data_IF_212759805418
#
_entry.id   IF_212759805418
#
_cell.length_a   1.000
_cell.length_b   1.000
_cell.length_c   1.000
_cell.angle_alpha   90.00
_cell.angle_beta   90.00
_cell.angle_gamma   90.00
#
_symmetry.space_group_name_H-M   'P 1'
#
loop_
_entity.id
_entity.type
_entity.pdbx_description
1 polymer ?
#
# COMPACT_ATOMS: atom_id res chain seq x y z
N UNK A 1 14.89 -58.89 -20.52
CA UNK A 1 13.41 -58.92 -21.09
C UNK A 1 13.12 -58.10 -19.93
N UNK A 2 12.58 -56.88 -20.60
CA UNK A 2 12.72 -56.17 -21.75
C UNK A 2 11.75 -54.59 -21.32
N UNK A 3 12.75 -53.73 -21.54
CA UNK A 3 11.80 -52.74 -22.35
C UNK A 3 10.29 -51.62 -22.06
N UNK A 4 10.22 -51.10 -22.05
CA UNK A 4 10.65 -49.55 -22.43
C UNK A 4 10.27 -48.29 -21.63
N UNK A 5 10.72 -47.30 -22.16
CA UNK A 5 10.83 -45.95 -22.24
C UNK A 5 10.20 -45.03 -21.36
N UNK A 6 11.12 -43.90 -21.33
CA UNK A 6 10.43 -42.62 -20.60
C UNK A 6 9.74 -41.45 -21.41
N UNK A 7 8.76 -40.44 -21.31
CA UNK A 7 10.00 -39.32 -21.82
C UNK A 7 9.41 -38.32 -20.37
N UNK A 8 10.74 -37.78 -19.84
CA UNK A 8 11.12 -36.12 -18.85
C UNK A 8 10.40 -35.05 -20.19
N UNK A 9 9.43 -34.07 -19.67
CA UNK A 9 9.31 -32.78 -19.76
C UNK A 9 9.31 -31.71 -18.95
N UNK A 10 9.05 -32.26 -17.47
CA UNK A 10 8.77 -31.31 -16.52
C UNK A 10 10.32 -30.36 -15.91
N UNK A 11 11.32 -30.94 -16.14
CA UNK A 11 12.73 -30.24 -16.14
C UNK A 11 13.19 -29.08 -16.71
N UNK A 12 12.74 -29.00 -17.53
CA UNK A 12 13.64 -27.92 -18.52
C UNK A 12 13.19 -26.19 -18.39
N UNK A 13 12.23 -26.30 -17.66
CA UNK A 13 11.85 -24.81 -17.94
C UNK A 13 12.10 -24.26 -16.24
N UNK A 14 12.36 -24.82 -15.19
CA UNK A 14 12.97 -23.98 -14.37
C UNK A 14 14.29 -23.31 -14.24
N UNK A 15 15.30 -23.54 -15.25
CA UNK A 15 16.53 -23.06 -15.47
C UNK A 15 16.81 -21.93 -16.61
N UNK A 16 15.14 -21.45 -16.91
CA UNK A 16 15.63 -20.15 -18.00
C UNK A 16 14.43 -18.87 -17.20
N UNK A 17 14.00 -19.11 -16.49
CA UNK A 17 12.86 -18.49 -15.10
C UNK A 17 14.56 -17.44 -14.55
N UNK A 18 14.85 -17.94 -14.08
CA UNK A 18 16.12 -17.46 -13.31
C UNK A 18 17.26 -16.60 -13.62
N UNK A 19 17.57 -16.31 -14.94
CA UNK A 19 18.24 -15.98 -15.43
C UNK A 19 17.68 -14.29 -15.90
N UNK A 20 16.43 -13.85 -15.72
CA UNK A 20 15.83 -12.67 -16.46
C UNK A 20 15.34 -12.03 -15.11
N UNK A 21 15.89 -11.59 -13.86
CA UNK A 21 15.68 -10.73 -13.12
C UNK A 21 16.59 -9.88 -12.22
N UNK A 22 17.60 -9.87 -13.30
CA UNK A 22 18.83 -8.95 -12.85
C UNK A 22 18.71 -8.04 -14.07
N UNK A 23 18.98 -6.43 -13.78
CA UNK A 23 18.57 -5.55 -14.85
C UNK A 23 17.58 -4.79 -15.35
N UNK A 24 17.04 -3.52 -15.18
CA UNK A 24 16.40 -2.89 -15.61
C UNK A 24 15.05 -2.38 -14.77
N UNK A 25 14.35 -1.20 -15.10
CA UNK A 25 13.20 -1.01 -14.48
C UNK A 25 12.19 -0.70 -15.25
N UNK A 26 10.78 -0.50 -14.78
CA UNK A 26 9.54 -0.94 -15.40
C UNK A 26 9.50 -0.65 -17.12
N UNK A 27 9.83 -1.69 -17.81
CA UNK A 27 9.48 -2.04 -19.01
C UNK A 27 8.27 -2.08 -19.58
N UNK A 28 7.97 -1.97 -20.84
CA UNK A 28 6.67 -2.18 -21.68
C UNK A 28 6.08 -3.59 -21.31
N UNK A 29 6.52 -4.23 -20.68
CA UNK A 29 6.31 -5.55 -20.17
C UNK A 29 4.82 -6.30 -19.48
N UNK A 30 4.51 -4.69 -18.80
CA UNK A 30 3.27 -4.60 -17.89
C UNK A 30 2.29 -4.76 -18.49
N UNK A 31 1.99 -3.83 -19.66
CA UNK A 31 1.18 -3.47 -20.54
C UNK A 31 1.37 -4.97 -21.42
N UNK A 32 2.38 -5.33 -21.98
CA UNK A 32 2.48 -7.13 -22.90
C UNK A 32 1.75 -8.26 -22.06
N UNK A 33 1.69 -8.27 -20.85
CA UNK A 33 1.46 -8.97 -19.74
C UNK A 33 -0.29 -8.94 -20.05
N UNK A 34 -0.83 -8.02 -19.38
CA UNK A 34 -1.98 -7.26 -20.15
C UNK A 34 -2.65 -8.09 -21.03
N UNK A 35 -2.33 -7.85 -21.99
CA UNK A 35 -2.29 -8.18 -23.67
C UNK A 35 -2.24 -8.80 -24.28
N UNK A 36 -1.64 -10.38 -23.45
CA UNK A 36 -1.42 -11.46 -23.71
C UNK A 36 -2.30 -12.16 -22.82
N UNK A 37 -2.92 -11.66 -21.66
CA UNK A 37 -3.47 -12.33 -20.77
C UNK A 37 -5.34 -12.06 -21.82
N UNK A 38 -5.28 -11.07 -22.32
CA UNK A 38 -6.26 -10.42 -23.14
C UNK A 38 -6.82 -11.25 -24.26
N UNK A 39 -6.10 -11.25 -25.05
CA UNK A 39 -5.68 -12.07 -26.44
C UNK A 39 -5.91 -13.94 -26.04
N UNK A 40 -5.35 -14.08 -24.81
CA UNK A 40 -5.54 -15.84 -24.18
C UNK A 40 -6.93 -15.64 -24.41
N UNK A 41 -7.64 -14.78 -23.80
CA UNK A 41 -9.14 -14.83 -23.51
C UNK A 41 -10.17 -14.92 -24.76
N UNK A 42 -9.45 -13.78 -25.95
CA UNK A 42 -10.19 -13.90 -27.16
C UNK A 42 -9.57 -15.05 -27.70
N UNK A 43 -9.28 -15.84 -28.00
CA UNK A 43 -8.46 -16.93 -28.25
C UNK A 43 -9.66 -18.22 -28.30
N UNK A 44 -9.66 -17.94 -26.95
CA UNK A 44 -10.79 -19.43 -25.99
C UNK A 44 -12.49 -18.92 -26.50
N UNK A 45 -12.43 -18.40 -27.10
CA UNK A 45 -14.02 -18.01 -27.36
C UNK A 45 -14.94 -18.39 -28.18
N UNK A 46 -14.60 -18.79 -29.32
CA UNK A 46 -14.63 -19.38 -30.96
C UNK A 46 -14.88 -20.74 -30.55
N UNK A 47 -14.05 -21.64 -30.34
CA UNK A 47 -13.23 -22.78 -30.11
C UNK A 47 -14.56 -24.36 -29.57
N UNK A 48 -15.52 -23.61 -29.71
CA UNK A 48 -16.74 -24.38 -29.33
C UNK A 48 -17.61 -24.78 -30.48
N UNK A 49 -17.36 -24.29 -31.57
CA UNK A 49 -18.59 -24.73 -32.61
C UNK A 49 -17.97 -24.95 -33.98
N UNK A 50 -17.78 -26.58 -33.54
CA UNK A 50 -17.98 -27.71 -35.01
C UNK A 50 -17.71 -29.11 -34.15
N UNK A 51 -18.62 -29.76 -34.39
CA UNK A 51 -18.99 -31.47 -34.46
C UNK A 51 -20.56 -32.13 -34.50
N UNK A 52 -20.87 -32.12 -35.29
CA UNK A 52 -22.38 -32.99 -35.66
C UNK A 52 -22.64 -33.76 -36.72
N UNK A 53 -22.40 -34.86 -36.78
CA UNK A 53 -23.65 -35.25 -37.90
C UNK A 53 -23.61 -36.68 -37.65
N UNK A 54 -24.95 -37.15 -37.68
CA UNK A 54 -25.59 -38.83 -38.41
C UNK A 54 -25.69 -39.96 -37.68
N UNK A 55 -27.33 -40.11 -37.86
CA UNK A 55 -28.40 -41.05 -37.65
C UNK A 55 -28.02 -42.53 -36.47
N UNK A 56 -29.29 -42.94 -35.59
CA UNK A 56 -30.61 -42.76 -36.14
C UNK A 56 -31.20 -43.41 -35.05
N UNK A 57 -32.73 -43.11 -35.01
CA UNK A 57 -33.54 -43.97 -34.68
C UNK A 57 -34.11 -44.46 -33.24
N UNK A 58 -34.94 -43.51 -32.41
CA UNK A 58 -36.19 -44.39 -31.91
C UNK A 58 -36.24 -44.61 -30.27
N UNK A 59 -35.12 -44.37 -29.73
CA UNK A 59 -35.10 -44.35 -28.40
C UNK A 59 -34.55 -42.69 -27.66
N UNK A 60 -34.69 -42.21 -28.99
CA UNK A 60 -34.03 -40.75 -28.56
C UNK A 60 -34.47 -39.33 -28.20
N UNK A 61 -35.96 -39.33 -27.93
CA UNK A 61 -36.84 -38.85 -27.33
C UNK A 61 -36.67 -38.43 -25.75
N UNK A 62 -36.49 -39.30 -25.06
CA UNK A 62 -36.03 -39.29 -23.39
C UNK A 62 -34.32 -38.26 -23.59
N UNK A 63 -33.58 -39.04 -24.13
CA UNK A 63 -32.14 -39.01 -24.05
C UNK A 63 -31.65 -37.52 -24.49
N UNK A 64 -32.44 -37.19 -25.40
CA UNK A 64 -32.28 -35.76 -25.91
C UNK A 64 -32.86 -34.74 -25.15
N UNK A 65 -33.55 -34.71 -24.26
CA UNK A 65 -34.54 -33.77 -23.22
C UNK A 65 -33.25 -34.00 -22.06
N UNK A 66 -32.65 -34.87 -21.61
CA UNK A 66 -31.46 -34.83 -20.70
C UNK A 66 -30.37 -34.44 -21.27
N UNK A 67 -30.17 -34.54 -22.13
CA UNK A 67 -28.82 -33.74 -23.07
C UNK A 67 -29.15 -32.36 -23.18
N UNK A 68 -29.92 -31.71 -23.75
CA UNK A 68 -30.67 -30.64 -24.13
C UNK A 68 -30.65 -29.42 -22.35
N UNK A 69 -31.19 -30.74 -20.89
CA UNK A 69 -30.94 -29.96 -19.75
C UNK A 69 -29.36 -30.07 -19.45
N UNK A 70 -28.77 -30.69 -19.76
CA UNK A 70 -27.02 -30.87 -19.54
C UNK A 70 -26.58 -29.63 -19.97
N UNK A 71 -27.13 -29.49 -21.18
CA UNK A 71 -26.47 -28.26 -22.00
C UNK A 71 -26.92 -27.19 -21.35
N UNK A 72 -27.78 -26.67 -21.39
CA UNK A 72 -28.66 -25.72 -20.90
C UNK A 72 -27.70 -25.21 -18.89
N UNK A 73 -27.81 -26.46 -18.40
CA UNK A 73 -26.79 -26.24 -16.59
C UNK A 73 -25.92 -26.03 -17.32
N UNK A 74 -24.71 -26.32 -18.22
CA UNK A 74 -23.36 -26.20 -18.80
C UNK A 74 -23.20 -24.78 -18.78
N UNK A 75 -23.79 -24.45 -20.07
CA UNK A 75 -24.58 -22.70 -20.42
C UNK A 75 -24.69 -21.82 -19.12
N UNK A 76 -25.54 -22.51 -18.20
CA UNK A 76 -25.54 -21.70 -17.29
C UNK A 76 -24.00 -21.50 -16.00
N UNK A 77 -23.43 -22.56 -16.15
CA UNK A 77 -22.61 -22.59 -15.10
C UNK A 77 -21.31 -21.54 -15.82
N UNK A 78 -21.35 -21.49 -17.40
CA UNK A 78 -20.08 -21.00 -17.95
C UNK A 78 -20.82 -19.45 -18.00
N UNK A 79 -22.11 -19.05 -17.67
CA UNK A 79 -22.53 -17.68 -18.04
C UNK A 79 -22.27 -16.95 -16.49
N UNK A 80 -22.05 -17.64 -15.55
CA UNK A 80 -22.50 -17.43 -14.01
C UNK A 80 -20.31 -17.22 -13.78
N UNK A 81 -19.85 -18.23 -14.40
CA UNK A 81 -18.58 -17.92 -14.22
C UNK A 81 -17.52 -17.06 -15.15
N UNK A 82 -18.29 -16.57 -16.69
CA UNK A 82 -18.06 -15.04 -16.88
C UNK A 82 -18.58 -14.04 -16.30
N UNK A 83 -20.01 -14.12 -15.37
CA UNK A 83 -19.91 -12.95 -14.55
C UNK A 83 -19.25 -12.92 -13.15
N UNK A 84 -18.52 -13.68 -13.32
CA UNK A 84 -17.77 -13.09 -11.55
C UNK A 84 -16.24 -12.83 -12.35
N UNK A 85 -16.13 -13.84 -13.21
CA UNK A 85 -14.73 -12.86 -13.94
C UNK A 85 -14.82 -11.76 -13.78
N UNK A 86 -15.81 -10.75 -14.82
CA UNK A 86 -16.25 -9.97 -15.07
C UNK A 86 -16.35 -8.88 -13.90
N UNK A 87 -17.03 -9.82 -12.80
CA UNK A 87 -17.09 -8.79 -11.53
C UNK A 87 -15.87 -8.37 -10.68
N UNK A 88 -14.87 -9.71 -11.11
CA UNK A 88 -13.64 -9.85 -10.17
C UNK A 88 -12.39 -8.80 -11.34
N UNK A 89 -12.22 -8.58 -12.37
CA UNK A 89 -11.91 -7.36 -13.87
C UNK A 89 -12.53 -6.47 -13.08
N UNK A 90 -13.75 -5.99 -12.44
CA UNK A 90 -14.37 -4.66 -12.38
C UNK A 90 -13.72 -4.26 -10.67
N UNK A 91 -13.81 -4.93 -10.03
CA UNK A 91 -13.12 -5.14 -8.24
C UNK A 91 -11.51 -4.58 -9.05
N UNK A 92 -10.77 -5.51 -9.63
CA UNK A 92 -9.54 -4.88 -9.65
C UNK A 92 -9.19 -3.71 -10.24
N UNK A 93 -9.96 -3.12 -11.69
CA UNK A 93 -9.62 -1.93 -11.77
C UNK A 93 -10.21 -0.79 -10.61
N UNK A 94 -11.38 -0.99 -10.16
CA UNK A 94 -11.62 0.18 -9.16
C UNK A 94 -10.52 0.05 -7.95
N UNK A 95 -9.53 -0.54 -7.40
CA UNK A 95 -8.63 -0.52 -6.78
C UNK A 95 -7.68 -0.26 -7.59
N UNK A 96 -7.30 -0.11 -9.04
CA UNK A 96 -6.25 0.76 -9.51
C UNK A 96 -6.36 1.48 -9.68
N UNK A 97 -7.65 2.27 -9.98
CA UNK A 97 -7.99 3.68 -9.67
C UNK A 97 -7.58 4.48 -8.33
N UNK A 98 -8.13 3.60 -7.61
CA UNK A 98 -7.86 4.32 -6.10
C UNK A 98 -6.22 4.22 -5.96
N UNK A 99 -5.44 3.38 -6.41
CA UNK A 99 -4.25 3.25 -6.31
C UNK A 99 -2.98 4.75 -7.29
N UNK A 100 -4.23 5.19 -8.24
CA UNK A 100 -3.58 6.17 -8.68
C UNK A 100 -3.94 7.40 -7.92
N UNK A 101 -5.13 7.47 -7.85
CA UNK A 101 -5.56 8.49 -6.69
C UNK A 101 -4.73 8.67 -5.48
N UNK A 102 -4.28 7.90 -4.99
CA UNK A 102 -3.07 7.66 -3.66
C UNK A 102 -2.14 8.42 -4.13
N UNK A 103 -1.24 8.11 -5.14
CA UNK A 103 -0.49 8.65 -5.43
C UNK A 103 -0.49 10.41 -6.44
N UNK A 104 -1.44 10.48 -6.80
CA UNK A 104 -2.00 11.51 -6.85
C UNK A 104 -1.99 12.54 -5.81
N UNK A 105 -2.84 12.34 -5.27
CA UNK A 105 -2.76 13.16 -3.30
C UNK A 105 -1.39 13.52 -2.17
N UNK A 106 -0.37 13.06 -2.72
CA UNK A 106 0.83 12.66 -2.39
C UNK A 106 1.35 13.66 -3.14
N UNK A 107 0.88 14.57 -4.47
CA UNK A 107 0.93 15.60 -5.37
C UNK A 107 0.20 16.92 -4.98
N UNK A 108 -0.64 17.13 -3.87
CA UNK A 108 -1.41 18.22 -4.04
C UNK A 108 -0.44 19.37 -3.77
N UNK A 109 -0.83 20.69 -3.99
CA UNK A 109 0.32 21.49 -4.03
C UNK A 109 0.33 21.81 -2.28
N UNK A 110 1.63 21.25 -1.63
CA UNK A 110 2.17 21.44 -0.51
C UNK A 110 2.60 22.74 0.09
N UNK A 111 1.48 23.30 -0.29
CA UNK A 111 2.31 25.37 0.20
C UNK A 111 0.98 26.39 -0.67
N UNK A 112 0.25 26.27 0.53
CA UNK A 112 -0.79 27.91 0.11
C UNK A 112 -0.52 29.15 0.44
N UNK A 113 -0.75 30.29 -0.13
CA UNK A 113 -0.78 31.60 0.04
C UNK A 113 -2.18 31.72 0.38
N UNK A 114 -2.86 32.03 1.52
CA UNK A 114 -4.06 32.54 1.84
C UNK A 114 -5.04 31.87 1.71
N UNK A 115 -5.71 30.61 2.10
CA UNK A 115 -6.72 29.82 1.58
C UNK A 115 -7.03 29.00 2.96
N UNK A 116 -7.80 28.15 3.84
CA UNK A 116 -8.27 27.54 4.93
C UNK A 116 -7.06 26.49 4.95
N UNK A 117 -6.97 26.30 6.62
CA UNK A 117 -5.59 25.29 7.14
C UNK A 117 -6.46 24.21 7.33
N UNK A 118 -5.42 23.82 6.23
CA UNK A 118 -5.53 22.23 5.91
C UNK A 118 -5.69 21.44 7.13
N UNK A 119 -6.66 20.49 7.14
CA UNK A 119 -6.74 19.66 8.16
C UNK A 119 -6.09 18.20 7.62
N UNK A 120 -5.64 17.41 8.89
CA UNK A 120 -4.65 16.07 9.12
C UNK A 120 -5.49 15.15 8.09
N UNK A 121 -4.91 14.64 6.87
CA UNK A 121 -5.43 13.87 6.32
C UNK A 121 -4.83 12.31 5.98
N UNK A 122 -5.31 11.59 5.61
CA UNK A 122 -4.84 10.23 5.62
C UNK A 122 -5.13 9.15 4.53
N UNK A 123 -4.12 8.48 4.12
CA UNK A 123 -5.13 7.67 2.63
C UNK A 123 -4.21 6.14 2.60
N UNK A 124 -4.34 5.56 1.37
CA UNK A 124 -5.86 5.86 1.22
C UNK A 124 -6.95 5.17 1.89
N UNK A 125 -7.73 4.80 1.43
CA UNK A 125 -8.62 3.93 2.10
C UNK A 125 -8.50 2.79 2.53
N UNK A 126 -8.75 1.97 3.34
CA UNK A 126 -8.28 0.35 3.62
C UNK A 126 -8.95 0.02 4.78
N UNK A 127 -9.28 -1.53 5.00
CA UNK A 127 -9.72 -2.22 5.96
C UNK A 127 -9.18 -1.45 7.15
N UNK A 128 -9.93 -1.49 8.25
CA UNK A 128 -10.05 -0.95 9.67
C UNK A 128 -10.36 -1.87 10.46
N UNK A 129 -9.51 -1.80 11.71
CA UNK A 129 -9.77 -3.14 12.42
C UNK A 129 -9.87 -2.70 14.27
N UNK A 130 -9.80 -3.18 14.83
CA UNK A 130 -9.90 -3.31 16.05
C UNK A 130 -8.87 -3.97 17.01
N UNK A 131 -8.57 -3.62 18.27
CA UNK A 131 -7.45 -4.55 19.09
C UNK A 131 -7.92 -6.32 19.29
N UNK A 132 -9.47 -6.02 19.24
CA UNK A 132 -10.08 -7.28 19.41
C UNK A 132 -10.83 -8.13 17.80
N UNK A 133 -10.24 -7.31 17.14
CA UNK A 133 -10.77 -7.99 15.84
C UNK A 133 -8.97 -7.87 14.63
N UNK A 134 -7.84 -8.17 14.78
CA UNK A 134 -6.91 -7.80 14.45
C UNK A 134 -6.68 -9.08 13.10
N UNK A 135 -6.09 -7.97 12.04
CA UNK A 135 -6.20 -9.58 11.01
C UNK A 135 -5.06 -10.32 11.15
N UNK A 136 -5.04 -11.82 10.01
CA UNK A 136 -3.72 -12.49 10.33
C UNK A 136 -2.91 -12.42 9.02
N UNK A 137 -2.63 -10.90 8.23
CA UNK A 137 -1.58 -10.37 7.45
C UNK A 137 -0.95 -9.02 7.43
N UNK A 138 0.17 -8.98 7.33
CA UNK A 138 0.63 -7.77 7.85
C UNK A 138 -0.27 -6.52 7.22
N UNK A 139 -0.52 -5.52 7.71
CA UNK A 139 -0.84 -4.54 7.94
C UNK A 139 -0.52 -3.32 8.77
N UNK A 140 -0.48 -2.14 7.95
CA UNK A 140 0.23 -1.09 8.83
C UNK A 140 -0.74 -0.08 9.11
N UNK A 141 -0.65 0.46 10.77
CA UNK A 141 -1.74 1.63 10.95
C UNK A 141 -3.51 1.80 10.47
N UNK A 142 -4.01 0.53 11.17
CA UNK A 142 -5.45 0.32 10.40
C UNK A 142 -6.46 0.32 11.39
N UNK A 143 -5.90 0.52 13.07
CA UNK A 143 -6.96 0.12 14.26
C UNK A 143 -7.49 1.47 14.48
N UNK A 144 -8.71 1.51 14.39
CA UNK A 144 -9.41 3.23 14.78
C UNK A 144 -9.32 3.64 16.20
N UNK A 145 -9.34 2.78 17.03
CA UNK A 145 -9.29 3.01 18.58
C UNK A 145 -8.42 2.20 19.60
N UNK A 146 -6.96 2.43 19.38
CA UNK A 146 -5.96 2.05 19.84
C UNK A 146 -5.89 3.30 20.96
N UNK A 147 -6.22 2.99 22.95
CA UNK A 147 -5.85 3.64 23.24
C UNK A 147 -4.81 4.81 23.68
N UNK A 148 -3.65 4.87 22.87
CA UNK A 148 -2.48 5.25 23.10
C UNK A 148 -2.37 6.51 22.20
N UNK A 149 -2.84 6.12 20.88
CA UNK A 149 -3.02 6.72 19.57
C UNK A 149 -4.08 7.77 19.23
N UNK A 150 -4.96 6.74 19.48
CA UNK A 150 -6.68 7.08 18.86
C UNK A 150 -6.24 6.34 17.38
N UNK A 151 -6.92 6.85 16.40
CA UNK A 151 -6.87 6.81 15.39
C UNK A 151 -5.77 6.41 14.40
N UNK A 152 -5.47 5.16 14.20
CA UNK A 152 -3.98 4.79 13.95
C UNK A 152 -3.55 5.17 12.24
N UNK A 153 -4.80 5.67 11.61
CA UNK A 153 -5.04 6.03 10.45
C UNK A 153 -4.02 7.18 9.74
N UNK A 154 -4.11 8.17 10.99
CA UNK A 154 -4.18 9.59 11.16
C UNK A 154 -2.81 9.23 12.13
N UNK A 155 -1.38 8.72 11.02
CA UNK A 155 -0.38 8.59 12.34
C UNK A 155 0.86 9.58 12.24
N UNK A 156 0.55 10.56 11.22
CA UNK A 156 1.82 11.43 11.22
C UNK A 156 1.21 12.52 12.59
N UNK A 157 2.02 13.25 13.23
CA UNK A 157 1.57 14.32 14.26
C UNK A 157 2.80 15.19 14.02
N UNK A 158 2.36 16.42 14.68
CA UNK A 158 3.38 17.66 14.85
C UNK A 158 2.94 17.65 16.02
N UNK A 159 4.05 18.12 17.16
CA UNK A 159 4.16 19.12 18.40
C UNK A 159 5.17 20.55 18.27
N UNK A 160 5.15 21.48 18.85
CA UNK A 160 6.34 22.10 19.52
C UNK A 160 7.53 21.61 20.24
N UNK A 161 8.58 21.59 19.85
CA UNK A 161 9.70 20.69 20.39
C UNK A 161 9.84 21.20 22.12
N UNK A 162 9.76 22.13 22.39
CA UNK A 162 9.98 22.60 23.84
C UNK A 162 8.81 22.03 24.72
N UNK A 163 7.68 22.40 24.24
CA UNK A 163 5.99 22.03 25.29
C UNK A 163 6.52 20.70 25.68
N UNK A 164 5.71 20.66 27.26
CA UNK A 164 5.69 19.68 28.14
C UNK A 164 4.26 18.82 27.56
N UNK A 165 3.53 19.29 26.78
CA UNK A 165 2.28 18.98 26.19
C UNK A 165 2.75 17.48 25.56
N UNK A 166 1.88 16.51 25.92
CA UNK A 166 2.28 15.14 25.41
C UNK A 166 1.03 14.69 23.93
N UNK A 167 0.36 15.83 23.57
CA UNK A 167 -1.05 15.45 22.57
C UNK A 167 -0.15 15.75 21.61
N UNK A 168 -0.11 14.96 20.38
CA UNK A 168 -0.13 15.05 18.88
C UNK A 168 -0.90 15.57 18.33
N UNK A 169 -1.05 16.54 17.20
CA UNK A 169 -1.71 17.07 16.67
C UNK A 169 -1.62 16.73 14.64
N UNK A 170 -2.45 16.64 14.03
CA UNK A 170 -2.24 16.99 12.64
C UNK A 170 -2.75 18.11 11.86
N UNK A 171 -3.01 19.43 12.59
CA UNK A 171 -2.33 20.22 12.76
C UNK A 171 -2.04 21.27 13.74
N UNK A 172 -1.17 22.60 13.54
CA UNK A 172 -0.72 23.04 14.67
C UNK A 172 -0.54 24.90 14.03
N UNK A 173 -0.05 25.32 14.93
CA UNK A 173 0.17 27.12 14.23
C UNK A 173 1.05 27.18 14.75
N UNK A 174 2.45 27.89 14.08
CA UNK A 174 3.90 27.75 13.83
C UNK A 174 3.96 29.28 14.69
N UNK A 175 5.08 29.64 15.29
CA UNK A 175 5.68 30.43 15.77
C UNK A 175 7.20 30.89 14.72
N UNK A 176 7.45 32.23 14.57
CA UNK A 176 8.83 32.65 13.76
C UNK A 176 10.25 32.03 15.35
N UNK A 177 10.92 31.25 14.50
CA UNK A 177 12.42 30.98 15.39
C UNK A 177 12.03 30.02 16.55
N UNK A 178 10.71 28.69 16.21
CA UNK A 178 10.23 27.76 16.67
C UNK A 178 10.68 26.82 16.83
N UNK A 179 11.18 25.70 17.29
CA UNK A 179 11.46 24.13 16.75
C UNK A 179 10.25 23.46 16.83
N UNK A 180 9.81 22.08 15.45
CA UNK A 180 8.52 21.64 16.15
C UNK A 180 9.14 20.23 15.69
N UNK A 181 8.93 19.05 17.03
CA UNK A 181 8.54 17.69 16.37
C UNK A 181 7.98 17.12 15.76
N UNK A 182 8.17 16.58 14.25
CA UNK A 182 7.16 15.52 14.29
C UNK A 182 7.43 14.28 13.95
N UNK A 183 6.02 13.21 14.48
CA UNK A 183 6.73 11.91 14.63
C UNK A 183 5.64 11.43 13.61
N UNK A 184 5.91 10.12 13.34
CA UNK A 184 5.43 9.00 12.39
C UNK A 184 5.64 8.01 13.58
N UNK A 185 4.04 7.26 13.89
CA UNK A 185 3.63 6.35 14.60
C UNK A 185 3.37 5.08 13.48
N UNK A 186 4.38 4.20 13.57
CA UNK A 186 4.40 2.69 13.16
C UNK A 186 3.78 1.29 13.70
N UNK A 187 2.55 0.79 13.38
CA UNK A 187 2.52 -0.33 13.83
C UNK A 187 1.91 -1.41 12.72
N UNK A 188 2.30 -2.49 13.00
CA UNK A 188 1.59 -3.71 11.70
C UNK A 188 0.80 -4.38 13.14
N UNK A 189 -0.48 -3.98 12.99
CA UNK A 189 -1.80 -4.65 13.18
C UNK A 189 -2.09 -6.10 13.00
N UNK A 190 -1.04 -6.79 12.47
CA UNK A 190 -1.08 -8.07 12.36
C UNK A 190 -1.12 -9.03 13.91
N UNK A 191 -2.47 -9.74 14.22
CA UNK A 191 -2.70 -10.70 14.69
C UNK A 191 -1.55 -12.21 15.14
N UNK A 192 -1.28 -12.39 14.04
CA UNK A 192 -0.18 -14.08 14.05
C UNK A 192 1.68 -13.22 13.61
N UNK A 193 2.24 -13.30 14.87
CA UNK A 193 3.82 -13.28 14.90
C UNK A 193 4.50 -12.97 13.70
N UNK A 194 4.30 -14.30 12.86
CA UNK A 194 4.96 -14.92 11.53
C UNK A 194 4.18 -13.32 10.54
N UNK A 195 2.95 -12.41 10.58
CA UNK A 195 2.57 -11.77 9.37
C UNK A 195 3.40 -11.05 9.62
N UNK A 196 5.00 -10.50 9.34
CA UNK A 196 6.11 -9.55 9.33
C UNK A 196 5.90 -8.69 8.13
N UNK A 197 5.83 -7.43 8.14
CA UNK A 197 6.02 -6.15 7.19
C UNK A 197 7.41 -6.06 6.62
N UNK A 198 7.62 -6.63 5.73
CA UNK A 198 8.83 -6.63 4.98
C UNK A 198 9.46 -5.38 4.15
N UNK A 199 10.52 -5.04 4.35
CA UNK A 199 11.71 -3.98 4.00
C UNK A 199 10.25 -2.65 4.15
N UNK A 200 9.88 -2.61 5.10
CA UNK A 200 9.07 -1.21 5.38
C UNK A 200 9.98 0.08 5.31
N UNK A 201 9.42 1.01 4.80
CA UNK A 201 10.39 2.34 4.63
C UNK A 201 9.41 3.49 4.49
N UNK A 202 9.71 4.74 5.24
CA UNK A 202 9.26 5.77 5.79
C UNK A 202 9.88 6.71 4.67
N UNK A 203 8.97 7.76 4.10
CA UNK A 203 9.54 8.57 3.02
C UNK A 203 8.72 9.78 3.24
N UNK A 204 9.35 10.96 4.16
CA UNK A 204 8.58 12.36 4.34
C UNK A 204 8.90 13.15 3.05
N UNK A 205 7.68 13.83 2.78
CA UNK A 205 7.51 14.94 1.84
C UNK A 205 7.64 16.02 2.96
N UNK A 206 8.49 16.84 2.69
CA UNK A 206 9.28 18.06 3.42
C UNK A 206 9.33 19.01 2.20
N UNK A 207 8.07 19.91 2.22
CA UNK A 207 8.33 21.15 1.27
C UNK A 207 9.66 21.96 1.78
N UNK A 208 10.28 22.55 0.30
CA UNK A 208 10.90 23.88 0.18
C UNK A 208 10.60 24.67 -0.44
N UNK A 209 9.62 25.35 0.28
CA UNK A 209 8.84 26.47 -0.17
C UNK A 209 8.51 27.60 0.81
N UNK A 210 7.75 28.79 0.66
CA UNK A 210 7.32 29.72 0.92
C UNK A 210 5.63 30.00 1.24
N UNK A 211 4.87 29.95 2.72
CA UNK A 211 3.46 30.13 2.64
C UNK A 211 2.83 30.09 4.12
N UNK A 212 1.99 30.58 3.99
CA UNK A 212 1.05 30.71 5.40
C UNK A 212 0.65 29.60 5.81
N UNK A 213 0.42 28.34 4.95
CA UNK A 213 -0.30 27.33 5.63
C UNK A 213 0.92 25.94 4.21
N UNK A 214 1.81 25.26 5.20
CA UNK A 214 2.67 24.42 4.77
C UNK A 214 1.74 23.01 5.20
N UNK A 215 2.07 22.15 4.17
CA UNK A 215 1.82 20.74 4.76
C UNK A 215 2.99 19.67 4.21
N UNK A 216 3.21 18.93 5.08
CA UNK A 216 4.46 17.62 4.93
C UNK A 216 3.52 16.53 5.30
N UNK A 217 3.95 15.52 4.58
CA UNK A 217 3.15 14.11 4.60
C UNK A 217 4.33 12.78 4.79
N UNK A 218 4.14 11.91 5.75
CA UNK A 218 4.78 10.83 5.24
C UNK A 218 4.21 9.62 4.87
N UNK A 219 4.83 9.07 4.16
CA UNK A 219 4.75 7.44 3.28
C UNK A 219 5.51 6.70 4.01
N UNK A 220 4.34 5.26 4.14
CA UNK A 220 4.73 4.26 4.39
C UNK A 220 4.52 3.12 3.75
N UNK A 221 5.78 2.54 2.99
CA UNK A 221 5.99 1.28 2.11
C UNK A 221 5.98 -0.03 2.87
N UNK A 222 5.49 -1.14 2.27
CA UNK A 222 5.66 -2.11 2.78
C UNK A 222 5.69 -3.06 1.32
N UNK A 223 6.66 -4.41 1.23
CA UNK A 223 6.62 -5.04 -0.26
C UNK A 223 5.12 -6.14 0.32
N UNK A 224 4.60 -6.62 1.16
CA UNK A 224 3.93 -7.40 1.77
C UNK A 224 2.53 -6.81 2.25
N UNK A 225 2.22 -5.58 2.71
CA UNK A 225 1.35 -5.00 3.67
C UNK A 225 -0.08 -4.88 2.30
N UNK A 226 -0.99 -5.00 3.14
CA UNK A 226 -2.61 -4.74 2.25
C UNK A 226 -2.95 -3.25 3.06
N UNK A 227 -3.03 -2.00 2.14
CA UNK A 227 -2.48 -1.62 1.41
C UNK A 227 -0.90 -1.37 1.04
N UNK A 228 -0.10 -2.07 0.04
CA UNK A 228 1.68 -1.45 -0.07
C UNK A 228 2.21 -0.66 0.33
N UNK A 229 1.49 0.46 0.54
CA UNK A 229 1.50 1.83 0.95
C UNK A 229 0.73 2.64 1.43
N UNK A 230 0.49 3.19 2.47
CA UNK A 230 -0.58 4.26 3.20
C UNK A 230 0.53 6.12 3.44
N UNK A 231 -0.23 6.54 3.81
CA UNK A 231 0.47 8.00 3.79
C UNK A 231 -0.48 8.83 5.21
N UNK A 232 -0.11 10.01 5.56
CA UNK A 232 -0.29 11.04 6.75
C UNK A 232 -0.19 11.89 6.40
N UNK A 233 -1.24 13.16 6.48
CA UNK A 233 -0.11 14.19 6.28
C UNK A 233 -0.58 15.32 7.65
N UNK A 234 0.29 16.13 7.94
CA UNK A 234 -0.14 17.18 8.83
C UNK A 234 0.41 18.79 8.11
N UNK A 235 -0.49 19.65 8.51
CA UNK A 235 -0.22 20.60 8.87
C UNK A 235 0.41 21.90 9.13
N UNK A 236 1.04 23.05 8.92
CA UNK A 236 1.32 23.82 9.27
C UNK A 236 1.21 25.26 9.35
N UNK A 237 0.34 26.14 10.06
CA UNK A 237 -0.06 27.28 10.00
C UNK A 237 0.38 28.61 10.40
N UNK A 238 0.56 29.78 9.98
CA UNK A 238 0.69 31.02 10.50
C UNK A 238 -0.37 32.24 9.93
N UNK A 239 -0.16 33.13 10.61
CA UNK A 239 -0.34 34.66 9.74
C UNK A 239 0.48 35.37 9.02
N UNK A 240 1.12 34.88 8.87
CA UNK A 240 2.53 35.57 7.81
C UNK A 240 2.87 34.39 7.10
N UNK A 241 3.75 34.37 5.76
CA UNK A 241 4.52 33.49 5.38
C UNK A 241 5.72 33.39 5.83
N UNK A 242 6.13 31.61 6.06
CA UNK A 242 6.81 31.72 6.26
C UNK A 242 8.05 30.01 5.61
N UNK A 243 8.75 29.45 6.22
CA UNK A 243 9.74 28.35 5.60
C UNK A 243 9.68 27.37 6.58
N UNK A 244 9.82 26.46 6.51
CA UNK A 244 10.29 24.94 7.30
C UNK A 244 11.86 24.54 6.73
N UNK A 245 12.26 24.35 7.64
CA UNK A 245 14.09 23.32 7.61
C UNK A 245 13.67 22.27 8.54
N UNK A 246 14.22 21.12 8.45
CA UNK A 246 14.99 20.17 8.78
C UNK A 246 16.06 20.36 9.57
N UNK A 247 15.80 19.99 10.85
CA UNK A 247 17.13 20.68 12.12
C UNK A 247 17.96 19.50 11.69
N UNK A 248 19.49 19.46 10.99
CA UNK A 248 20.64 18.43 10.72
C UNK A 248 20.35 17.83 12.27
N UNK A 249 20.28 15.79 12.37
CA UNK A 249 21.07 15.04 13.19
C UNK A 249 19.90 14.76 14.28
N UNK A 250 18.34 15.72 14.21
CA UNK A 250 17.29 15.66 15.31
C UNK A 250 16.85 14.34 14.64
N UNK A 251 16.71 13.47 13.49
CA UNK A 251 16.10 12.12 13.32
C UNK A 251 16.30 11.31 14.23
N UNK A 252 15.34 10.68 14.63
CA UNK A 252 15.31 9.28 15.40
C UNK A 252 14.22 8.42 15.59
N UNK A 253 14.94 6.70 15.37
CA UNK A 253 14.20 6.23 15.60
C UNK A 253 13.59 5.47 17.49
N UNK A 254 12.74 5.65 17.51
CA UNK A 254 12.44 4.49 18.77
C UNK A 254 11.23 3.21 18.74
N UNK A 255 11.73 2.51 19.77
CA UNK A 255 10.89 1.33 19.38
C UNK A 255 10.50 0.77 21.04
N UNK A 256 9.52 0.35 21.12
CA UNK A 256 8.69 -0.45 22.56
C UNK A 256 9.71 -1.62 22.79
N UNK A 257 10.24 -1.83 21.93
CA UNK A 257 11.15 -3.62 22.11
C UNK A 257 12.61 -3.14 22.01
N UNK A 258 13.12 -1.60 22.45
CA UNK A 258 14.53 -1.10 22.90
C UNK A 258 14.36 -0.40 23.77
N UNK A 259 15.38 -0.27 24.37
CA UNK A 259 15.14 0.90 26.19
C UNK A 259 15.79 2.40 25.16
N UNK A 260 16.39 2.67 24.43
CA UNK A 260 16.87 3.98 23.73
C UNK A 260 16.68 3.87 22.52
N UNK A 261 16.74 5.81 21.98
CA UNK A 261 15.90 5.86 20.68
C UNK A 261 17.67 5.38 19.78
N UNK A 262 17.53 5.10 18.50
CA UNK A 262 18.31 5.30 17.70
C UNK A 262 18.57 6.42 16.32
N UNK A 263 19.53 6.85 16.72
CA UNK A 263 19.74 8.13 15.71
C UNK A 263 19.93 7.15 14.41
N UNK A 264 19.20 8.47 13.28
CA UNK A 264 18.83 7.96 12.02
C UNK A 264 19.86 9.14 11.39
N UNK A 265 21.18 8.47 10.77
CA UNK A 265 21.97 9.25 10.33
C UNK A 265 21.76 9.66 8.68
N UNK A 266 22.01 10.94 7.99
CA UNK A 266 21.67 11.93 7.21
C UNK A 266 19.84 12.36 6.98
N UNK A 267 19.95 12.35 5.96
CA UNK A 267 18.48 12.86 4.95
C UNK A 267 17.56 11.49 4.03
N UNK A 268 17.95 10.45 4.20
CA UNK A 268 17.32 9.32 3.40
C UNK A 268 15.87 9.50 3.61
N UNK A 269 15.49 9.46 4.61
CA UNK A 269 13.73 9.82 4.75
C UNK A 269 12.95 10.84 4.20
N UNK A 270 14.23 11.93 3.73
CA UNK A 270 13.55 12.69 2.63
C UNK A 270 13.68 12.56 1.28
N UNK A 271 14.29 11.44 1.19
CA UNK A 271 14.11 11.04 -0.63
C UNK A 271 13.74 9.81 -0.80
N UNK A 272 13.77 9.68 -1.91
CA UNK A 272 12.60 8.83 -2.70
C UNK A 272 12.94 7.08 -2.48
N UNK A 273 14.32 7.01 -1.80
CA UNK A 273 14.55 5.55 -1.44
C UNK A 273 14.25 5.53 0.11
N UNK A 274 13.93 6.70 0.44
CA UNK A 274 13.18 6.56 2.27
C UNK A 274 13.91 6.37 2.92
N UNK A 275 13.47 5.99 4.68
CA UNK A 275 14.63 5.45 5.85
C UNK A 275 13.71 4.16 5.83
N UNK A 276 14.34 2.92 5.84
CA UNK A 276 14.42 1.96 6.40
C UNK A 276 13.90 1.54 7.94
N UNK A 277 12.85 1.22 8.05
CA UNK A 277 12.21 0.86 9.26
C UNK A 277 12.37 -0.27 10.12
N UNK A 278 11.98 -0.49 10.95
CA UNK A 278 12.13 -2.05 12.02
C UNK A 278 13.67 -2.49 11.75
N UNK A 279 13.41 -3.77 12.76
CA UNK A 279 14.84 -4.09 12.49
C UNK A 279 15.04 -5.50 12.15
N UNK A 280 16.29 -5.37 11.29
CA UNK A 280 16.72 -6.84 10.44
C UNK A 280 16.15 -6.45 8.41
N UNK A 281 15.14 -5.16 8.97
CA UNK A 281 14.64 -4.80 7.86
C UNK A 281 12.77 -5.24 7.78
N UNK A 282 12.76 -5.55 9.28
CA UNK A 282 11.32 -6.42 9.87
C UNK A 282 10.65 -5.92 10.32
N UNK A 283 9.27 -5.10 10.27
CA UNK A 283 8.42 -4.17 11.33
C UNK A 283 7.33 -5.46 11.65
N UNK A 284 7.71 -5.86 12.76
CA UNK A 284 7.62 -7.32 13.18
C UNK A 284 5.36 -7.08 14.15
N UNK A 285 4.81 -7.72 13.92
CA UNK A 285 3.20 -7.40 14.59
C UNK A 285 3.32 -6.89 16.35
N UNK A 286 2.40 -6.18 16.29
CA UNK A 286 2.20 -5.59 17.99
C UNK A 286 2.46 -4.92 18.74
N UNK A 287 2.10 -4.19 19.79
CA UNK A 287 2.42 -3.47 20.65
C UNK A 287 3.81 -3.29 21.02
N UNK A 288 4.68 -4.67 21.21
CA UNK A 288 6.18 -4.58 21.58
C UNK A 288 7.22 -3.90 20.19
N UNK A 289 6.26 -4.10 19.19
CA UNK A 289 6.83 -3.51 17.80
C UNK A 289 6.88 -2.29 17.34
N UNK A 290 5.79 -1.54 18.18
CA UNK A 290 5.73 0.09 17.34
C UNK A 290 6.61 0.78 17.70
N UNK A 291 6.93 1.46 16.51
CA UNK A 291 7.72 2.07 16.15
C UNK A 291 7.73 3.37 16.22
N UNK A 292 8.41 4.55 16.65
CA UNK A 292 7.87 5.88 16.28
C UNK A 292 9.10 6.65 16.25
N UNK A 293 9.17 7.07 14.41
CA UNK A 293 9.84 8.18 13.89
C UNK A 293 10.12 9.06 14.12
N UNK A 294 10.62 10.47 14.21
CA UNK A 294 10.75 11.46 14.92
C UNK A 294 11.81 12.27 14.31
N UNK A 295 11.48 13.36 14.43
CA UNK A 295 11.98 14.96 13.55
C UNK A 295 12.14 15.73 13.83
N UNK A 296 12.80 16.76 14.25
CA UNK A 296 12.75 18.66 14.11
C UNK A 296 12.43 19.46 12.99
N UNK A 297 11.70 20.45 12.76
CA UNK A 297 12.08 21.36 12.10
C UNK A 297 11.87 22.85 12.51
N UNK A 298 12.62 23.49 11.80
CA UNK A 298 12.43 24.75 12.27
C UNK A 298 11.86 26.21 11.50
N UNK A 299 11.24 26.46 12.04
CA UNK A 299 10.05 27.71 11.48
C UNK A 299 10.85 29.18 11.36
N UNK A 300 11.10 29.55 10.25
CA UNK A 300 11.84 30.98 9.62
C UNK A 300 10.33 32.08 9.07
N UNK A 301 10.02 32.66 9.63
CA UNK A 301 9.23 33.97 8.70
C UNK A 301 9.60 34.77 7.59
N UNK A 302 8.72 34.71 6.92
CA UNK A 302 9.52 35.57 5.95
C UNK A 302 8.99 37.11 5.60
N UNK A 303 9.64 38.33 5.64
CA UNK A 303 9.78 39.52 5.68
C UNK A 303 9.08 40.09 4.33
#
# INVERSE_FOLDING_TARGET
MSEDQEPSVGRRLWRRFASWCWSSGPTADFLAVVAIVVAVVAILVPAISEVQAVDRDSAAAEDDASYRASDAAEQSRQGDTLHAIANGVNKLNESLGHLQSAEQLAEEPLCREGEEPFSGYWGPERPVFSDEALPIYPVLNSVRGNPNIGDERAFYGVRETDTPERVWSSTINVEDGHNYTLRVFVRNDASVVSAVATGATLTINLPNCVGSSIQTSALLASRDTFPLKIWSGVALNASQPFTVAYVEGSAVIESNAQASPVSVPGTGFLSAGGQLLGFDDLARPGYNWDLYFSFEVHIAFTN
#
